data_IF_249129022892
#
_entry.id   IF_249129022892
#
_cell.length_a   1.000
_cell.length_b   1.000
_cell.length_c   1.000
_cell.angle_alpha   90.00
_cell.angle_beta   90.00
_cell.angle_gamma   90.00
#
_symmetry.space_group_name_H-M   'P 1'
#
loop_
_entity.id
_entity.type
_entity.pdbx_description
1 polymer ?
#
# COMPACT_ATOMS: atom_id res chain seq x y z
N UNK A 1 42.51 -51.30 -28.08
CA UNK A 1 41.35 -50.71 -26.95
C UNK A 1 39.68 -50.59 -26.86
N UNK A 2 39.14 -51.05 -26.22
CA UNK A 2 37.80 -51.21 -26.93
C UNK A 2 37.17 -49.83 -26.94
N UNK A 3 36.43 -49.88 -27.80
CA UNK A 3 35.44 -48.65 -28.33
C UNK A 3 34.87 -47.65 -27.44
N UNK A 4 34.15 -48.65 -26.33
CA UNK A 4 33.57 -47.91 -25.13
C UNK A 4 34.62 -47.06 -24.13
N UNK A 5 35.56 -47.16 -24.04
CA UNK A 5 36.79 -47.14 -23.44
C UNK A 5 37.31 -45.74 -23.57
N UNK A 6 37.14 -45.83 -24.93
CA UNK A 6 37.69 -44.26 -25.99
C UNK A 6 36.19 -43.52 -25.64
N UNK A 7 35.05 -43.74 -25.79
CA UNK A 7 33.92 -42.88 -25.42
C UNK A 7 33.69 -42.70 -24.55
N UNK A 8 34.16 -43.16 -23.36
CA UNK A 8 34.33 -42.66 -21.64
C UNK A 8 35.16 -41.71 -21.73
N UNK A 9 36.38 -41.81 -22.02
CA UNK A 9 37.85 -41.30 -21.89
C UNK A 9 37.49 -39.87 -22.58
N UNK A 10 37.17 -39.87 -23.82
CA UNK A 10 36.84 -38.41 -24.46
C UNK A 10 35.27 -37.66 -23.70
N UNK A 11 34.46 -38.63 -23.27
CA UNK A 11 33.34 -37.75 -22.50
C UNK A 11 33.72 -37.12 -21.37
N UNK A 12 34.70 -37.87 -20.66
CA UNK A 12 35.68 -37.08 -19.47
C UNK A 12 36.49 -35.98 -19.54
N UNK A 13 37.23 -36.04 -20.77
CA UNK A 13 38.70 -35.32 -21.54
C UNK A 13 37.15 -34.11 -22.02
N UNK A 14 36.58 -33.90 -22.61
CA UNK A 14 36.05 -33.03 -23.10
C UNK A 14 34.68 -32.34 -22.74
N UNK A 15 34.06 -32.57 -21.72
CA UNK A 15 33.40 -31.52 -20.96
C UNK A 15 33.96 -30.59 -19.95
N UNK A 16 34.02 -29.52 -20.21
CA UNK A 16 34.63 -28.65 -19.26
C UNK A 16 34.58 -28.73 -17.80
N UNK A 17 35.88 -28.74 -17.00
CA UNK A 17 36.14 -29.44 -15.76
C UNK A 17 34.91 -28.26 -14.82
N UNK A 18 35.03 -27.01 -15.68
CA UNK A 18 33.92 -25.83 -14.53
C UNK A 18 32.77 -25.21 -15.86
N UNK A 19 32.10 -25.37 -15.47
CA UNK A 19 30.68 -25.26 -16.40
C UNK A 19 30.56 -23.57 -15.92
N UNK A 20 31.10 -22.24 -16.50
CA UNK A 20 31.16 -21.03 -16.48
C UNK A 20 30.09 -20.38 -16.13
N UNK A 21 29.54 -19.73 -15.37
CA UNK A 21 28.19 -18.83 -15.05
C UNK A 21 28.11 -18.14 -16.29
N UNK A 22 26.67 -17.91 -17.05
CA UNK A 22 26.62 -17.13 -18.12
C UNK A 22 25.43 -16.15 -17.68
N UNK A 23 25.72 -14.75 -17.10
CA UNK A 23 24.62 -14.02 -16.78
C UNK A 23 23.46 -13.33 -17.83
N UNK A 24 23.42 -13.93 -19.05
CA UNK A 24 22.37 -14.60 -19.92
C UNK A 24 20.99 -15.24 -19.42
N UNK A 25 21.83 -16.27 -18.82
CA UNK A 25 20.53 -17.60 -19.08
C UNK A 25 20.26 -17.72 -17.98
N UNK A 26 19.40 -18.20 -17.79
CA UNK A 26 18.17 -18.10 -16.39
C UNK A 26 18.84 -19.11 -15.54
N UNK A 27 18.81 -18.88 -14.43
CA UNK A 27 19.30 -19.50 -13.08
C UNK A 27 17.96 -20.47 -12.71
N UNK A 28 17.96 -21.97 -12.63
CA UNK A 28 17.27 -22.63 -11.91
C UNK A 28 17.33 -23.30 -10.68
N UNK A 29 16.20 -23.36 -10.05
CA UNK A 29 16.48 -24.38 -8.41
C UNK A 29 16.16 -25.30 -8.72
N UNK A 30 16.93 -26.26 -8.16
CA UNK A 30 16.80 -27.52 -8.02
C UNK A 30 16.62 -28.14 -7.15
N UNK A 31 15.56 -28.31 -6.40
CA UNK A 31 15.42 -29.40 -5.20
C UNK A 31 15.33 -31.08 -5.53
N UNK A 32 15.68 -31.79 -4.89
CA UNK A 32 15.54 -33.10 -4.93
C UNK A 32 14.53 -33.51 -3.69
N UNK A 33 13.28 -33.97 -3.44
CA UNK A 33 12.78 -34.35 -2.26
C UNK A 33 13.72 -35.66 -1.85
N UNK A 34 14.23 -35.33 -0.38
CA UNK A 34 15.01 -36.16 0.01
C UNK A 34 14.00 -36.35 1.57
N UNK A 35 13.45 -37.36 2.22
CA UNK A 35 13.27 -37.50 3.19
C UNK A 35 13.72 -37.21 4.40
N UNK A 36 14.87 -36.83 4.19
CA UNK A 36 15.68 -36.48 5.36
C UNK A 36 15.78 -34.65 5.78
N UNK A 37 16.30 -34.17 4.51
CA UNK A 37 16.63 -32.85 4.36
C UNK A 37 16.28 -32.11 2.53
N UNK A 38 15.94 -30.63 2.77
CA UNK A 38 15.36 -30.29 1.82
C UNK A 38 17.23 -29.76 1.43
N UNK A 39 17.28 -30.00 0.03
CA UNK A 39 18.47 -30.20 -0.67
C UNK A 39 18.31 -29.22 -1.71
N UNK A 40 19.02 -27.62 -2.27
CA UNK A 40 18.51 -27.04 -2.93
C UNK A 40 20.00 -26.89 -4.01
N UNK A 41 19.94 -26.80 -5.53
CA UNK A 41 20.86 -26.89 -6.34
C UNK A 41 20.76 -25.85 -7.34
N UNK A 42 21.81 -24.76 -7.55
CA UNK A 42 21.38 -23.62 -8.33
C UNK A 42 21.99 -24.26 -9.82
N UNK A 43 21.40 -24.46 -10.73
CA UNK A 43 22.12 -25.05 -12.32
C UNK A 43 21.56 -23.87 -13.41
N UNK A 44 22.20 -23.55 -14.21
CA UNK A 44 21.81 -23.00 -15.43
C UNK A 44 21.75 -24.07 -16.62
N UNK A 45 20.36 -23.99 -17.19
CA UNK A 45 19.83 -25.13 -18.03
C UNK A 45 21.38 -25.30 -19.44
N UNK A 46 21.38 -26.56 -20.00
CA UNK A 46 22.44 -26.44 -21.21
C UNK A 46 21.70 -26.45 -22.10
N UNK A 47 22.05 -25.89 -22.79
CA UNK A 47 21.25 -24.99 -24.53
C UNK A 47 20.38 -26.19 -24.74
N UNK A 48 20.72 -27.30 -24.94
CA UNK A 48 20.23 -28.39 -25.37
C UNK A 48 18.90 -29.56 -24.50
N UNK A 49 18.86 -29.24 -23.14
CA UNK A 49 17.94 -29.37 -22.65
C UNK A 49 16.99 -29.19 -22.48
N UNK A 50 15.89 -29.61 -23.02
CA UNK A 50 14.13 -29.32 -22.58
C UNK A 50 13.72 -30.12 -21.44
N UNK A 51 14.16 -30.21 -20.26
CA UNK A 51 14.03 -30.98 -19.24
C UNK A 51 12.46 -31.48 -18.99
N UNK A 52 11.94 -32.44 -19.41
CA UNK A 52 10.86 -33.23 -19.96
C UNK A 52 10.52 -33.71 -18.04
N UNK A 53 9.32 -32.71 -17.61
CA UNK A 53 8.40 -33.48 -16.76
C UNK A 53 8.31 -32.73 -15.76
N UNK A 54 9.16 -31.03 -15.40
CA UNK A 54 9.30 -30.33 -14.65
C UNK A 54 8.35 -29.16 -14.98
N UNK A 55 7.50 -28.94 -14.10
CA UNK A 55 6.08 -27.77 -14.27
C UNK A 55 6.59 -26.74 -13.83
N UNK A 56 7.05 -25.51 -14.23
CA UNK A 56 7.35 -24.00 -13.93
C UNK A 56 5.92 -23.86 -12.72
N UNK A 57 6.18 -24.23 -11.46
CA UNK A 57 4.84 -23.24 -10.56
C UNK A 57 5.46 -22.33 -10.53
N UNK A 58 4.54 -21.28 -10.94
CA UNK A 58 4.17 -20.35 -10.71
C UNK A 58 2.99 -20.10 -9.46
N UNK A 59 3.98 -19.69 -8.58
CA UNK A 59 3.26 -19.61 -7.28
C UNK A 59 1.64 -18.15 -7.56
N UNK A 60 0.21 -19.36 -7.32
CA UNK A 60 -0.60 -18.45 -7.83
C UNK A 60 -0.54 -17.79 -6.26
N UNK A 61 -0.61 -16.39 -6.68
CA UNK A 61 -1.22 -15.52 -5.14
C UNK A 61 -2.35 -16.05 -4.20
N UNK A 62 -2.03 -16.43 -3.03
CA UNK A 62 -2.87 -17.20 -2.43
C UNK A 62 -4.10 -16.18 -2.24
N UNK A 63 -5.22 -16.95 -2.42
CA UNK A 63 -6.34 -15.88 -1.79
C UNK A 63 -6.34 -15.99 -0.45
N UNK A 64 -6.12 -15.10 0.61
CA UNK A 64 -6.17 -14.78 1.83
C UNK A 64 -7.84 -14.79 2.48
N UNK A 65 -8.08 -14.77 3.74
CA UNK A 65 -9.18 -14.67 4.37
C UNK A 65 -9.86 -13.50 3.95
N UNK A 66 -11.36 -14.17 3.93
CA UNK A 66 -12.14 -12.97 3.27
C UNK A 66 -12.66 -12.38 4.32
N UNK A 67 -12.88 -10.55 3.63
CA UNK A 67 -13.11 -9.83 4.59
C UNK A 67 -14.21 -10.07 5.01
N UNK A 68 -14.29 -9.14 6.84
CA UNK A 68 -15.66 -9.57 7.04
C UNK A 68 -16.60 -8.05 6.59
N UNK A 69 -15.94 -7.25 6.03
CA UNK A 69 -16.65 -6.04 5.57
C UNK A 69 -16.54 -6.35 4.06
N UNK A 70 -17.69 -5.24 3.33
CA UNK A 70 -18.02 -5.59 1.76
C UNK A 70 -17.66 -3.74 1.59
N UNK A 71 -17.37 -4.40 -0.14
CA UNK A 71 -16.81 -2.83 -0.32
C UNK A 71 -17.94 -1.37 -0.59
N UNK A 72 -19.19 -1.83 -0.73
CA UNK A 72 -20.53 -0.84 0.01
C UNK A 72 -20.35 -0.63 1.40
N UNK A 73 -20.26 -1.31 2.21
CA UNK A 73 -20.02 -0.41 3.59
C UNK A 73 -18.72 0.29 3.73
N UNK A 74 -17.71 -0.27 3.26
CA UNK A 74 -16.43 0.73 3.08
C UNK A 74 -16.89 2.01 2.67
N UNK A 75 -17.25 2.07 1.51
CA UNK A 75 -17.94 3.17 0.64
C UNK A 75 -18.80 4.12 1.61
N UNK A 76 -19.65 3.45 2.46
CA UNK A 76 -20.66 4.44 3.55
C UNK A 76 -20.07 5.15 3.89
N UNK A 77 -18.72 4.02 5.00
CA UNK A 77 -18.13 5.16 6.08
C UNK A 77 -17.13 6.22 5.68
N UNK A 78 -16.56 6.11 4.27
CA UNK A 78 -15.89 7.26 3.22
C UNK A 78 -17.05 8.39 3.15
N UNK A 79 -18.14 7.87 2.87
CA UNK A 79 -18.91 8.97 2.34
C UNK A 79 -19.59 9.76 3.81
N UNK A 80 -19.89 9.01 5.14
CA UNK A 80 -20.02 9.38 6.48
C UNK A 80 -19.05 10.54 7.18
N UNK A 81 -17.67 9.78 6.87
CA UNK A 81 -16.43 10.39 7.66
C UNK A 81 -16.11 11.72 6.64
N UNK A 82 -16.70 12.06 5.79
CA UNK A 82 -16.74 12.97 4.48
C UNK A 82 -17.62 14.68 5.06
N UNK A 83 -18.95 13.89 5.05
CA UNK A 83 -20.14 14.52 5.78
C UNK A 83 -19.59 14.97 7.20
N UNK A 84 -19.32 14.04 7.84
CA UNK A 84 -19.39 14.51 9.30
C UNK A 84 -17.84 14.12 10.14
N UNK A 85 -16.91 15.36 10.17
CA UNK A 85 -15.48 15.18 10.03
C UNK A 85 -15.52 14.71 11.54
N UNK A 86 -16.44 14.64 12.48
CA UNK A 86 -16.52 14.68 14.10
C UNK A 86 -16.59 13.20 14.05
N UNK A 87 -17.30 12.42 13.46
CA UNK A 87 -17.72 11.21 13.56
C UNK A 87 -16.80 10.30 13.97
N UNK A 88 -17.08 9.16 15.26
CA UNK A 88 -15.91 8.60 15.92
C UNK A 88 -16.25 6.82 14.82
N UNK A 89 -15.01 6.29 14.65
CA UNK A 89 -15.19 4.83 14.96
C UNK A 89 -16.10 3.72 15.49
N UNK A 90 -16.13 4.33 16.53
CA UNK A 90 -17.29 3.42 16.85
C UNK A 90 -18.76 4.04 16.90
N UNK A 91 -19.31 5.33 16.64
CA UNK A 91 -20.56 5.72 16.19
C UNK A 91 -20.54 4.84 14.41
N UNK A 92 -19.90 4.91 14.16
CA UNK A 92 -19.88 4.34 12.74
C UNK A 92 -19.64 2.56 12.59
N UNK A 93 -19.40 2.51 13.26
CA UNK A 93 -19.68 0.70 13.85
C UNK A 93 -20.97 0.25 14.43
N UNK A 94 -21.52 1.40 15.13
CA UNK A 94 -23.17 0.93 15.67
C UNK A 94 -23.71 1.37 14.83
N UNK A 95 -23.81 2.39 13.68
CA UNK A 95 -24.70 2.88 12.92
C UNK A 95 -24.79 1.93 11.75
N UNK A 96 -23.51 0.86 11.44
CA UNK A 96 -24.00 -0.05 10.34
C UNK A 96 -23.79 -0.77 11.18
N UNK A 97 -24.07 -1.31 12.65
CA UNK A 97 -24.78 -2.47 13.09
C UNK A 97 -26.30 -2.02 13.06
N UNK A 98 -26.52 -0.78 13.26
CA UNK A 98 -28.16 -0.99 13.07
C UNK A 98 -28.91 -0.75 11.51
N UNK A 99 -28.38 -0.50 10.79
CA UNK A 99 -28.48 -0.49 9.62
C UNK A 99 -28.81 -2.41 9.05
N UNK A 100 -27.35 -2.53 9.29
CA UNK A 100 -27.41 -4.14 8.25
C UNK A 100 -27.52 -5.21 9.01
N UNK A 101 -27.20 -5.27 10.58
CA UNK A 101 -26.92 -6.17 11.54
C UNK A 101 -25.45 -6.81 11.89
N UNK A 102 -25.00 -6.48 10.64
CA UNK A 102 -23.15 -6.85 11.33
C UNK A 102 -22.49 -5.97 12.00
N UNK A 103 -21.83 -7.23 12.53
CA UNK A 103 -21.32 -6.76 13.98
C UNK A 103 -19.82 -6.09 13.25
N UNK A 104 -19.14 -5.12 13.42
CA UNK A 104 -17.44 -4.71 12.80
C UNK A 104 -17.35 -3.55 13.90
N UNK A 105 -16.01 -4.11 14.95
CA UNK A 105 -15.25 -3.53 15.48
C UNK A 105 -14.62 -2.26 15.39
N UNK A 106 -14.66 -1.34 15.91
CA UNK A 106 -13.78 0.24 16.09
C UNK A 106 -12.72 -0.13 15.29
N UNK A 107 -12.04 -1.26 15.40
CA UNK A 107 -10.54 -1.21 15.12
C UNK A 107 -10.25 -1.28 13.58
N UNK A 108 -11.67 -2.21 13.51
CA UNK A 108 -11.82 -2.66 11.65
C UNK A 108 -12.37 -1.40 11.32
N UNK A 109 -12.77 -0.38 11.87
CA UNK A 109 -13.58 0.70 11.04
C UNK A 109 -12.38 1.77 10.54
N UNK A 110 -11.93 1.39 12.06
CA UNK A 110 -10.73 2.73 11.87
C UNK A 110 -9.22 2.34 10.89
N UNK A 111 -8.86 0.70 10.57
CA UNK A 111 -8.50 0.32 10.02
C UNK A 111 -8.37 0.65 8.23
N UNK A 112 -10.13 0.32 8.10
CA UNK A 112 -10.70 0.70 6.31
C UNK A 112 -10.92 2.49 6.18
N UNK A 113 -11.10 2.92 7.02
CA UNK A 113 -11.07 4.51 7.03
C UNK A 113 -9.52 5.25 6.94
N UNK A 114 -8.21 4.33 7.65
CA UNK A 114 -7.00 4.86 7.47
C UNK A 114 -6.79 4.49 5.78
N UNK A 115 -7.03 3.37 5.63
CA UNK A 115 -6.61 2.58 3.95
C UNK A 115 -7.36 3.14 2.57
N UNK A 116 -8.80 4.15 3.05
CA UNK A 116 -9.05 5.24 2.50
C UNK A 116 -8.56 6.52 2.42
N UNK A 117 -7.60 6.61 3.86
CA UNK A 117 -6.55 8.37 3.41
C UNK A 117 -7.68 9.04 4.60
N UNK A 118 -8.21 8.48 5.56
CA UNK A 118 -9.03 9.37 6.57
C UNK A 118 -7.89 9.21 7.63
N UNK A 119 -7.62 10.12 8.24
CA UNK A 119 -6.86 10.53 9.74
C UNK A 119 -7.67 11.52 10.25
N UNK A 120 -7.05 11.07 11.65
CA UNK A 120 -7.82 12.46 12.78
C UNK A 120 -6.76 13.22 12.86
N UNK A 121 -7.52 14.53 13.29
CA UNK A 121 -6.72 15.73 13.05
C UNK A 121 -7.06 16.31 14.28
N UNK A 122 -6.27 17.08 14.71
CA UNK A 122 -6.67 18.16 16.21
C UNK A 122 -6.97 19.34 15.41
N UNK A 123 -8.46 19.57 15.68
CA UNK A 123 -8.79 21.23 14.97
C UNK A 123 -8.35 22.14 15.67
N UNK A 124 -7.98 23.03 14.73
CA UNK A 124 -7.32 24.39 15.58
C UNK A 124 -8.74 24.71 16.46
N UNK A 125 -7.87 25.45 17.77
CA UNK A 125 -8.55 25.90 18.70
C UNK A 125 -9.01 27.51 17.46
N UNK A 126 -10.11 28.21 17.88
CA UNK A 126 -10.33 29.56 17.23
C UNK A 126 -11.53 30.10 18.32
N UNK A 127 -11.68 31.67 18.23
CA UNK A 127 -12.71 32.19 18.67
C UNK A 127 -13.57 32.08 17.68
N UNK A 128 -14.74 31.65 18.29
CA UNK A 128 -16.08 31.74 17.93
C UNK A 128 -16.31 32.75 17.28
N UNK A 129 -16.30 33.36 15.71
CA UNK A 129 -16.67 34.46 15.10
C UNK A 129 -18.22 34.34 14.96
N UNK A 130 -18.88 35.24 15.70
CA UNK A 130 -20.39 35.48 15.79
C UNK A 130 -21.30 35.94 14.43
N UNK A 131 -22.35 35.81 13.32
CA UNK A 131 -22.75 35.79 12.26
C UNK A 131 -22.33 37.64 11.72
N UNK A 132 -22.38 38.23 12.99
CA UNK A 132 -22.33 39.83 12.40
C UNK A 132 -21.04 40.22 12.32
N UNK A 133 -19.90 39.54 13.14
CA UNK A 133 -18.71 39.90 13.11
C UNK A 133 -17.79 39.27 12.24
N UNK A 134 -18.05 38.12 11.55
CA UNK A 134 -17.84 37.49 9.80
C UNK A 134 -18.10 38.58 9.01
N UNK A 135 -19.36 39.15 8.88
CA UNK A 135 -19.90 40.17 8.03
C UNK A 135 -19.13 41.14 8.14
N UNK A 136 -18.94 41.98 8.96
CA UNK A 136 -17.93 42.96 8.81
C UNK A 136 -16.49 42.95 8.79
N UNK A 137 -15.94 41.48 9.64
CA UNK A 137 -14.42 41.17 9.01
C UNK A 137 -14.86 41.23 7.28
N UNK A 138 -15.73 40.57 6.98
CA UNK A 138 -15.60 40.23 5.18
C UNK A 138 -15.46 41.52 4.75
N UNK A 139 -16.07 42.35 4.79
CA UNK A 139 -16.88 43.43 4.13
C UNK A 139 -15.45 44.28 3.90
N UNK A 140 -14.94 44.81 5.39
CA UNK A 140 -14.06 45.13 5.50
C UNK A 140 -12.51 44.68 4.67
N UNK A 141 -12.46 43.29 4.57
CA UNK A 141 -11.74 42.50 3.72
C UNK A 141 -11.78 42.76 2.43
N UNK A 142 -13.16 42.77 1.93
CA UNK A 142 -13.43 43.38 0.27
C UNK A 142 -13.00 44.74 0.21
N UNK A 143 -13.34 45.80 0.99
CA UNK A 143 -12.85 46.95 0.56
C UNK A 143 -11.56 47.37 0.56
N UNK A 144 -10.96 47.01 1.10
CA UNK A 144 -9.73 46.92 1.39
C UNK A 144 -8.62 45.81 0.68
N UNK A 145 -9.15 44.96 -0.44
CA UNK A 145 -8.63 43.81 -0.94
C UNK A 145 -7.58 44.07 -2.36
N UNK A 146 -8.00 45.59 -2.84
CA UNK A 146 -7.47 46.27 -3.90
C UNK A 146 -6.50 47.27 -3.33
N UNK A 147 -5.88 47.36 -2.15
CA UNK A 147 -5.24 48.32 -1.90
C UNK A 147 -3.59 48.44 -2.58
N UNK A 148 -3.05 49.39 -2.43
CA UNK A 148 -1.95 49.60 -2.98
C UNK A 148 -0.62 49.50 -2.31
N UNK A 149 0.40 49.66 -2.08
CA UNK A 149 1.71 49.79 -1.20
C UNK A 149 1.80 51.46 -0.55
N UNK A 150 1.13 52.27 -0.84
CA UNK A 150 1.18 53.71 -0.53
C UNK A 150 -0.48 54.09 0.11
N UNK A 151 -1.33 53.15 -0.01
CA UNK A 151 -2.38 53.49 1.12
C UNK A 151 -2.26 52.87 2.55
N UNK A 152 -1.47 51.44 2.64
CA UNK A 152 -1.27 50.93 4.19
C UNK A 152 -0.72 52.17 5.47
N UNK A 153 -0.09 52.68 4.65
CA UNK A 153 0.60 53.91 5.97
C UNK A 153 -0.40 54.80 6.33
N UNK A 154 -1.74 54.64 5.63
CA UNK A 154 -2.61 55.57 6.42
C UNK A 154 -3.44 55.07 7.55
N UNK A 155 -3.62 53.54 7.76
CA UNK A 155 -4.32 52.84 9.03
C UNK A 155 -2.87 52.62 9.95
N UNK A 156 -4.02 53.23 11.11
CA UNK A 156 -3.88 53.26 11.98
C UNK A 156 -3.68 51.81 12.87
N UNK A 157 -2.77 50.91 13.62
CA UNK A 157 -3.25 49.66 14.10
C UNK A 157 -2.75 50.01 15.41
N UNK A 158 -3.92 49.97 16.78
CA UNK A 158 -3.73 50.65 18.05
C UNK A 158 -4.82 48.96 18.45
N UNK A 159 -3.43 48.05 19.19
CA UNK A 159 -3.73 46.79 19.65
C UNK A 159 -3.60 47.18 21.21
N UNK A 160 -4.25 46.77 22.04
CA UNK A 160 -4.67 46.66 23.34
C UNK A 160 -4.26 45.07 23.78
N UNK A 161 -3.30 45.00 24.10
CA UNK A 161 -2.82 43.59 24.65
C UNK A 161 -3.17 43.84 26.56
N UNK A 162 -4.29 42.35 26.32
CA UNK A 162 -4.76 41.99 27.73
C UNK A 162 -4.10 41.50 28.60
#
# INVERSE_FOLDING_TARGET
MPRRFKLLKNKLVTKPVLQLYDPKLPLHVFCDPSQVAIGAVLKQPDSSETIPGYRIHREKAGQGRSRVTTATEDRYWSIIARRNRGATASQLSRDLYAATGTRVSRVTVSKRLHGAGFFARRLAVCVPLTSTNRRVRLARCREHRDWSTDQWPTVLFTDESR
#
